data_IF_961888416865
#
_entry.id   IF_961888416865
#
_cell.length_a   1.000
_cell.length_b   1.000
_cell.length_c   1.000
_cell.angle_alpha   90.00
_cell.angle_beta   90.00
_cell.angle_gamma   90.00
#
_symmetry.space_group_name_H-M   'P 1'
#
loop_
_entity.id
_entity.type
_entity.pdbx_description
1 polymer ?
#
# COMPACT_ATOMS: atom_id res chain seq x y z
N UNK A 1 -15.99 12.32 -7.07
CA UNK A 1 -15.10 11.55 -7.85
C UNK A 1 -14.42 12.59 -8.66
N UNK A 2 -13.19 13.14 -8.22
CA UNK A 2 -12.68 14.16 -8.31
C UNK A 2 -11.75 13.45 -10.11
N UNK A 3 -11.37 13.59 -11.28
CA UNK A 3 -10.87 13.40 -12.16
C UNK A 3 -9.69 13.81 -12.63
N UNK A 4 -8.66 13.22 -12.17
CA UNK A 4 -7.41 13.67 -13.14
C UNK A 4 -7.05 14.40 -14.70
N UNK A 5 -8.19 14.51 -15.49
CA UNK A 5 -8.43 14.34 -16.68
C UNK A 5 -8.30 15.34 -17.21
N UNK A 6 -8.09 16.56 -16.80
CA UNK A 6 -7.91 17.89 -16.55
C UNK A 6 -6.71 18.26 -16.86
N UNK A 7 -5.72 17.96 -15.73
CA UNK A 7 -4.68 17.67 -15.40
C UNK A 7 -3.11 17.10 -16.06
N UNK A 8 -4.04 15.76 -17.05
CA UNK A 8 -3.30 14.94 -17.95
C UNK A 8 -3.60 15.46 -19.30
N UNK A 9 -4.59 16.12 -18.93
CA UNK A 9 -4.95 16.68 -21.00
C UNK A 9 -4.15 17.98 -20.76
N UNK A 10 -3.89 18.89 -19.81
CA UNK A 10 -2.81 20.20 -19.75
C UNK A 10 -1.67 19.41 -19.96
N UNK A 11 -1.23 18.38 -18.88
CA UNK A 11 0.36 18.33 -19.25
C UNK A 11 0.49 18.00 -20.39
N UNK A 12 -0.30 17.25 -21.21
CA UNK A 12 -0.03 17.11 -22.57
C UNK A 12 -0.27 17.72 -23.62
N UNK A 13 -0.69 19.49 -23.43
CA UNK A 13 -0.72 20.50 -24.31
C UNK A 13 -2.01 20.30 -25.27
N UNK A 14 -2.58 19.33 -24.68
CA UNK A 14 -4.23 18.98 -26.06
C UNK A 14 -4.98 20.23 -25.19
N UNK A 15 -6.08 20.50 -26.77
CA UNK A 15 -7.34 21.10 -26.47
C UNK A 15 -8.15 19.85 -26.14
N UNK A 16 -9.50 20.67 -25.89
CA UNK A 16 -10.40 20.20 -25.54
C UNK A 16 -11.21 19.32 -26.46
N UNK A 17 -11.14 19.94 -27.83
CA UNK A 17 -11.19 19.49 -28.77
C UNK A 17 -10.51 18.84 -29.77
N UNK A 18 -9.26 18.49 -29.05
CA UNK A 18 -8.37 17.79 -29.74
C UNK A 18 -8.41 16.34 -29.21
N UNK A 19 -8.88 16.64 -27.73
CA UNK A 19 -9.01 15.05 -26.75
C UNK A 19 -10.49 14.77 -27.11
N UNK A 20 -11.46 15.65 -27.79
CA UNK A 20 -12.67 15.09 -28.43
C UNK A 20 -12.40 14.00 -29.70
N UNK A 21 -11.59 14.76 -30.52
CA UNK A 21 -11.74 14.02 -32.27
C UNK A 21 -10.96 13.09 -31.99
N UNK A 22 -9.79 12.48 -30.86
CA UNK A 22 -8.82 11.48 -30.41
C UNK A 22 -9.62 10.18 -29.74
N UNK A 23 -11.12 10.90 -29.60
CA UNK A 23 -11.91 9.67 -28.70
C UNK A 23 -12.53 8.93 -30.25
N UNK A 24 -12.55 7.43 -29.35
CA UNK A 24 -13.35 6.61 -30.05
C UNK A 24 -14.50 5.68 -29.18
N UNK A 25 -15.70 5.96 -30.39
CA UNK A 25 -16.39 7.38 -31.06
C UNK A 25 -15.95 8.46 -30.89
N UNK A 26 -15.72 9.24 -32.17
CA UNK A 26 -15.34 10.87 -31.40
C UNK A 26 -16.44 11.96 -30.95
N UNK A 27 -15.95 12.91 -29.84
CA UNK A 27 -17.12 13.11 -29.37
C UNK A 27 -16.71 14.90 -29.19
N UNK A 28 -17.41 16.08 -28.48
CA UNK A 28 -17.68 16.72 -28.61
C UNK A 28 -16.45 17.42 -27.32
N UNK A 29 -15.87 19.10 -27.90
CA UNK A 29 -15.20 19.34 -26.62
C UNK A 29 -16.17 19.71 -25.50
N UNK A 30 -17.06 20.24 -25.59
CA UNK A 30 -18.22 20.28 -24.68
C UNK A 30 -18.41 18.59 -23.40
N UNK A 31 -18.30 17.80 -24.10
CA UNK A 31 -18.47 16.66 -23.60
C UNK A 31 -17.52 16.55 -22.59
N UNK A 32 -16.37 16.57 -22.86
CA UNK A 32 -14.89 16.48 -22.44
C UNK A 32 -14.91 17.33 -21.45
N UNK A 33 -15.47 18.66 -21.44
CA UNK A 33 -15.60 19.84 -20.50
C UNK A 33 -16.13 19.67 -19.36
N UNK A 34 -17.71 18.89 -19.59
CA UNK A 34 -18.38 18.43 -18.24
C UNK A 34 -17.70 16.96 -17.66
N UNK A 35 -16.99 16.26 -18.31
CA UNK A 35 -16.36 15.02 -17.92
C UNK A 35 -15.38 15.31 -17.17
N UNK A 36 -14.48 16.72 -17.17
CA UNK A 36 -13.57 17.33 -16.31
C UNK A 36 -13.70 18.05 -15.28
N UNK A 37 -15.36 18.83 -15.15
CA UNK A 37 -16.06 19.59 -14.40
C UNK A 37 -16.73 18.84 -12.92
N UNK A 38 -16.77 17.45 -13.35
CA UNK A 38 -17.34 16.14 -12.52
C UNK A 38 -18.98 16.43 -12.46
N UNK A 39 -19.37 17.22 -13.25
CA UNK A 39 -20.91 17.04 -13.11
C UNK A 39 -21.37 16.44 -13.42
N UNK A 40 -21.18 15.10 -13.66
CA UNK A 40 -21.88 13.98 -13.80
C UNK A 40 -20.55 12.65 -12.95
N UNK A 41 -21.05 11.49 -12.98
CA UNK A 41 -20.21 10.18 -12.67
C UNK A 41 -19.91 9.86 -13.70
N UNK A 42 -18.54 9.78 -14.29
CA UNK A 42 -18.10 8.87 -15.22
C UNK A 42 -18.04 7.32 -15.00
N UNK A 43 -18.62 6.84 -16.27
CA UNK A 43 -18.79 5.36 -16.59
C UNK A 43 -17.26 4.71 -16.71
N UNK A 44 -16.73 3.71 -16.18
CA UNK A 44 -15.42 3.05 -16.30
C UNK A 44 -15.21 2.53 -18.13
N UNK A 45 -16.42 2.55 -18.81
CA UNK A 45 -16.61 2.82 -20.16
C UNK A 45 -15.95 4.07 -21.07
N UNK A 46 -16.45 5.06 -20.28
CA UNK A 46 -15.92 6.50 -20.81
C UNK A 46 -14.56 6.81 -20.23
N UNK A 47 -14.39 6.41 -18.74
CA UNK A 47 -12.94 6.49 -18.48
C UNK A 47 -11.74 6.01 -19.46
N UNK A 48 -12.14 4.36 -20.04
CA UNK A 48 -11.06 3.96 -20.99
C UNK A 48 -11.15 4.72 -22.10
N UNK A 49 -12.20 4.89 -22.34
CA UNK A 49 -11.96 6.15 -23.94
C UNK A 49 -11.27 7.29 -23.80
N UNK A 50 -11.23 7.72 -22.59
CA UNK A 50 -10.73 9.50 -22.70
C UNK A 50 -9.00 9.30 -22.07
N UNK A 51 -8.43 8.03 -21.67
CA UNK A 51 -7.46 7.26 -21.03
C UNK A 51 -6.78 6.72 -22.52
N UNK A 52 -7.69 6.26 -23.79
CA UNK A 52 -6.84 5.90 -24.48
C UNK A 52 -6.69 7.27 -25.39
N UNK A 53 -7.38 7.97 -25.67
CA UNK A 53 -7.11 9.84 -26.28
C UNK A 53 -5.99 10.50 -26.00
N UNK A 54 -5.66 10.20 -24.09
CA UNK A 54 -4.88 10.98 -23.54
C UNK A 54 -3.79 10.17 -24.28
N UNK A 55 -3.87 8.84 -24.33
CA UNK A 55 -2.61 7.77 -24.46
C UNK A 55 -2.23 7.51 -23.00
N UNK A 56 -2.78 7.43 -22.24
CA UNK A 56 -2.38 6.71 -20.25
C UNK A 56 -3.13 5.62 -20.31
N UNK A 57 -2.80 5.10 -19.26
CA UNK A 57 -3.81 4.27 -18.20
C UNK A 57 -5.06 4.81 -17.21
N UNK A 58 -6.19 3.97 -17.41
CA UNK A 58 -7.09 3.95 -16.89
C UNK A 58 -7.33 4.96 -15.28
N UNK A 59 -6.03 4.15 -14.98
CA UNK A 59 -5.69 4.38 -13.13
C UNK A 59 -5.54 5.84 -13.08
N UNK A 60 -4.66 6.06 -14.12
CA UNK A 60 -3.98 7.69 -14.17
C UNK A 60 -4.29 8.61 -14.38
N UNK A 61 -6.19 8.66 -14.22
CA UNK A 61 -7.71 9.58 -14.89
C UNK A 61 -8.04 9.60 -13.61
N UNK A 62 -8.17 8.48 -13.20
CA UNK A 62 -9.00 8.47 -11.31
C UNK A 62 -8.37 8.92 -9.94
N UNK A 63 -8.58 10.24 -9.69
CA UNK A 63 -8.02 10.88 -8.51
C UNK A 63 -9.01 10.17 -7.16
N UNK A 64 -8.05 8.96 -6.89
CA UNK A 64 -8.42 8.46 -5.29
C UNK A 64 -9.09 9.72 -4.87
N UNK A 65 -10.76 9.87 -3.99
CA UNK A 65 -10.86 10.42 -3.24
C UNK A 65 -9.43 11.42 -2.08
N UNK A 66 -9.78 12.43 -2.48
CA UNK A 66 -8.78 13.55 -1.23
C UNK A 66 -8.11 12.96 -0.27
N UNK A 67 -7.10 11.87 0.13
CA UNK A 67 -6.60 11.71 1.00
C UNK A 67 -6.08 12.35 1.68
N UNK A 68 -6.36 13.42 1.97
CA UNK A 68 -5.80 14.54 3.49
C UNK A 68 -4.72 13.93 4.09
N UNK A 69 -3.80 14.28 3.90
CA UNK A 69 -2.89 14.37 5.33
C UNK A 69 -3.25 14.79 6.15
N UNK A 70 -3.26 13.81 7.31
CA UNK A 70 -3.01 14.06 8.89
C UNK A 70 -2.47 15.39 9.29
N UNK A 71 -3.02 16.35 9.72
CA UNK A 71 -1.96 17.31 9.93
C UNK A 71 -1.71 17.15 11.73
N UNK A 72 -0.27 17.58 11.88
CA UNK A 72 0.77 17.22 13.03
C UNK A 72 0.37 17.94 13.89
N UNK A 73 -0.48 18.18 15.37
CA UNK A 73 -1.04 18.92 16.05
C UNK A 73 -0.24 18.71 17.04
N UNK A 74 0.31 17.38 17.14
CA UNK A 74 1.33 17.64 18.95
C UNK A 74 2.29 16.14 18.75
N UNK A 75 3.13 16.36 18.80
CA UNK A 75 4.59 15.49 19.20
C UNK A 75 4.62 14.98 20.48
N UNK A 76 4.30 13.70 20.84
CA UNK A 76 4.34 12.84 21.63
C UNK A 76 6.01 12.64 22.39
N UNK A 77 6.70 13.05 23.45
CA UNK A 77 8.13 12.51 23.78
C UNK A 77 8.16 12.23 25.40
N UNK A 78 9.12 11.70 26.13
CA UNK A 78 9.63 11.54 27.53
C UNK A 78 9.47 13.00 27.62
N UNK A 79 9.18 14.22 27.76
CA UNK A 79 8.75 15.13 28.11
C UNK A 79 7.29 15.83 28.10
N UNK A 80 6.34 14.82 27.30
CA UNK A 80 4.83 15.04 27.53
C UNK A 80 4.41 15.77 25.60
N UNK A 81 3.16 16.10 25.51
CA UNK A 81 3.18 16.35 23.98
C UNK A 81 3.08 17.90 24.26
N UNK A 82 3.72 17.88 23.01
CA UNK A 82 4.23 19.66 22.55
C UNK A 82 3.85 20.17 20.98
N UNK A 83 3.60 21.12 20.88
CA UNK A 83 3.31 21.33 19.49
C UNK A 83 4.14 21.20 18.19
N UNK A 84 4.48 21.14 17.36
CA UNK A 84 5.65 20.95 16.44
C UNK A 84 6.47 22.36 15.79
N UNK A 85 7.69 22.36 15.84
CA UNK A 85 8.46 23.57 15.38
C UNK A 85 7.82 24.28 14.22
N UNK A 86 6.95 23.42 12.66
CA UNK A 86 7.19 23.61 11.93
C UNK A 86 6.09 22.92 11.39
N UNK A 87 5.16 23.51 10.66
CA UNK A 87 3.55 22.71 10.16
C UNK A 87 4.01 21.69 9.91
N UNK A 88 3.31 20.23 9.94
CA UNK A 88 3.75 19.01 9.15
C UNK A 88 2.23 18.52 9.24
N UNK A 89 2.82 17.16 8.05
CA UNK A 89 1.40 16.42 8.20
C UNK A 89 2.02 15.23 7.75
N UNK A 90 1.31 13.76 8.15
CA UNK A 90 1.43 12.59 8.02
C UNK A 90 0.63 12.08 6.85
N UNK A 91 0.79 11.02 5.57
CA UNK A 91 0.10 10.64 5.05
C UNK A 91 -0.68 9.36 5.63
N UNK A 92 -1.51 9.16 5.15
CA UNK A 92 -2.16 7.77 5.81
C UNK A 92 -1.70 6.60 4.92
N UNK A 93 -1.57 5.43 5.92
CA UNK A 93 -0.47 4.00 5.65
C UNK A 93 -1.25 3.53 4.44
N UNK A 94 -0.88 3.07 4.00
CA UNK A 94 -1.14 2.61 1.98
C UNK A 94 -0.64 0.97 2.06
N UNK A 95 -1.22 0.49 1.57
CA UNK A 95 -1.27 -1.11 1.34
C UNK A 95 -0.13 -0.96 -0.34
N UNK A 96 1.08 -1.51 -0.59
CA UNK A 96 1.44 -1.91 -2.08
C UNK A 96 0.89 -3.34 -2.30
N UNK A 97 1.18 -3.16 -3.31
CA UNK A 97 0.56 -4.27 -4.02
C UNK A 97 1.50 -5.70 -4.12
N UNK A 98 0.45 -6.90 -3.76
CA UNK A 98 1.24 -8.17 -3.11
C UNK A 98 1.66 -8.32 -1.83
N UNK A 99 1.41 -7.36 -0.86
CA UNK A 99 1.22 -7.59 0.64
C UNK A 99 0.19 -8.01 1.38
N UNK A 100 0.68 -8.94 2.55
CA UNK A 100 -0.38 -9.65 3.06
C UNK A 100 -0.18 -8.99 4.86
N UNK A 101 -1.37 -9.79 5.03
CA UNK A 101 -1.66 -9.60 6.73
C UNK A 101 -1.55 -11.36 7.49
N UNK A 102 -1.19 -10.53 8.87
CA UNK A 102 -1.27 -11.53 10.09
C UNK A 102 -2.48 -10.49 11.04
N UNK A 103 -3.22 -11.39 11.33
CA UNK A 103 -3.74 -10.89 12.45
C UNK A 103 -3.83 -11.70 13.48
N UNK A 104 -3.60 -11.04 14.69
CA UNK A 104 -3.00 -11.45 16.13
C UNK A 104 -4.35 -11.39 17.15
N UNK A 105 -5.13 -12.81 16.96
CA UNK A 105 -5.89 -13.20 18.00
C UNK A 105 -5.87 -13.31 19.87
N UNK A 106 -4.71 -13.64 19.87
CA UNK A 106 -3.99 -13.22 21.03
C UNK A 106 -2.64 -12.85 21.57
N UNK A 107 -2.87 -12.13 22.97
CA UNK A 107 -1.27 -11.45 22.84
C UNK A 107 0.07 -11.99 22.73
N UNK A 108 1.23 -12.05 22.32
CA UNK A 108 2.46 -12.74 22.30
C UNK A 108 3.38 -11.83 21.97
N UNK A 109 4.46 -11.70 22.64
CA UNK A 109 5.53 -11.07 22.43
C UNK A 109 5.03 -9.25 23.03
N UNK A 110 5.52 -8.69 21.85
CA UNK A 110 4.49 -7.22 21.71
C UNK A 110 3.58 -7.03 20.57
N UNK A 111 3.01 -7.56 20.18
CA UNK A 111 2.16 -7.93 19.87
C UNK A 111 0.70 -8.39 20.34
N UNK A 112 -0.78 -7.46 20.78
CA UNK A 112 -1.67 -7.41 21.35
C UNK A 112 -3.27 -7.96 20.55
N UNK A 113 -3.73 -8.46 21.05
CA UNK A 113 -5.11 -8.93 20.78
C UNK A 113 -5.87 -7.66 19.51
N UNK A 114 -6.21 -7.98 18.15
CA UNK A 114 -6.75 -7.28 17.08
C UNK A 114 -5.61 -6.65 16.26
N UNK A 115 -4.04 -6.87 16.38
CA UNK A 115 -3.01 -6.28 15.46
C UNK A 115 -3.19 -6.71 14.86
N UNK A 116 -3.29 -5.81 13.63
CA UNK A 116 -2.66 -6.30 12.02
C UNK A 116 -1.81 -6.29 11.14
N UNK A 117 -1.13 -7.35 11.38
CA UNK A 117 0.22 -7.22 10.81
C UNK A 117 0.69 -7.16 9.40
N UNK A 118 0.83 -5.83 8.80
CA UNK A 118 1.26 -5.97 7.48
C UNK A 118 2.45 -6.70 6.62
N UNK A 119 2.67 -7.42 6.23
CA UNK A 119 3.60 -8.06 5.38
C UNK A 119 4.02 -7.74 3.49
N UNK A 120 5.36 -7.55 3.89
CA UNK A 120 6.01 -7.60 2.17
C UNK A 120 6.94 -9.25 2.21
N UNK A 121 5.96 -9.50 0.52
CA UNK A 121 6.86 -10.63 0.15
C UNK A 121 8.48 -10.44 -0.19
N UNK A 122 8.81 -11.46 0.31
CA UNK A 122 10.44 -11.72 -0.25
C UNK A 122 10.33 -12.64 -0.83
N UNK A 123 11.19 -12.82 -2.04
CA UNK A 123 11.56 -14.55 -2.30
C UNK A 123 13.39 -14.63 -1.60
N UNK A 124 13.75 -16.01 -2.28
CA UNK A 124 14.48 -16.81 -1.45
C UNK A 124 16.45 -15.41 -1.78
N UNK A 125 15.79 -15.12 -2.76
CA UNK A 125 17.25 -14.61 -3.01
C UNK A 125 17.23 -13.34 -1.94
N UNK A 126 16.55 -12.88 -0.93
CA UNK A 126 16.28 -11.78 -0.66
C UNK A 126 15.85 -12.19 0.96
N UNK A 127 16.51 -13.53 1.19
CA UNK A 127 15.95 -14.08 2.99
C UNK A 127 17.24 -13.25 3.86
N UNK A 128 18.37 -13.17 3.26
CA UNK A 128 19.71 -12.96 3.96
C UNK A 128 19.82 -11.61 4.34
N UNK A 129 18.93 -10.70 3.82
CA UNK A 129 18.67 -9.39 4.16
C UNK A 129 18.12 -8.96 4.69
N UNK A 130 16.85 -9.91 5.46
CA UNK A 130 15.77 -9.69 6.55
C UNK A 130 16.31 -10.69 7.27
N UNK A 131 17.51 -10.54 7.90
CA UNK A 131 17.64 -11.17 9.20
C UNK A 131 17.76 -9.96 10.60
N UNK A 132 16.90 -10.54 11.62
CA UNK A 132 16.87 -9.87 12.79
C UNK A 132 15.45 -8.77 12.56
N UNK A 133 14.48 -9.37 11.33
CA UNK A 133 13.55 -9.00 10.81
C UNK A 133 12.32 -10.31 11.51
N UNK A 134 10.80 -9.65 11.85
CA UNK A 134 9.71 -10.46 12.27
C UNK A 134 9.33 -10.96 11.32
N UNK A 135 9.07 -12.30 10.85
CA UNK A 135 8.65 -12.46 8.99
C UNK A 135 7.92 -13.90 9.48
N UNK A 136 7.51 -13.79 8.38
CA UNK A 136 5.89 -15.25 8.20
C UNK A 136 6.94 -16.12 7.48
N UNK A 137 6.70 -17.72 7.73
CA UNK A 137 7.47 -18.41 6.62
C UNK A 137 6.47 -19.11 6.53
N UNK A 138 6.17 -20.29 5.12
CA UNK A 138 5.10 -21.09 4.91
C UNK A 138 5.62 -22.17 5.53
N UNK A 139 5.27 -23.43 6.21
CA UNK A 139 5.59 -24.50 6.47
C UNK A 139 4.46 -25.90 5.48
N UNK A 140 4.88 -27.12 5.54
CA UNK A 140 4.20 -27.96 4.64
C UNK A 140 2.82 -28.29 5.43
N UNK A 141 1.86 -28.71 4.62
CA UNK A 141 0.26 -28.93 5.17
C UNK A 141 -0.53 -27.88 5.16
N UNK A 142 0.05 -26.36 4.68
CA UNK A 142 -0.41 -25.16 5.09
C UNK A 142 -0.73 -24.44 6.24
N UNK A 143 0.46 -24.94 7.16
CA UNK A 143 0.95 -24.47 8.25
C UNK A 143 1.77 -22.76 7.91
N UNK A 144 1.64 -22.05 9.39
CA UNK A 144 2.97 -21.00 9.04
C UNK A 144 3.55 -20.97 10.01
N UNK A 145 4.89 -20.71 10.48
CA UNK A 145 5.81 -20.16 11.42
C UNK A 145 6.13 -18.55 11.19
N UNK A 146 5.68 -18.09 12.13
CA UNK A 146 5.94 -16.61 12.61
C UNK A 146 7.08 -16.28 13.92
N UNK A 147 8.11 -15.28 13.40
CA UNK A 147 9.02 -15.06 14.45
C UNK A 147 10.28 -14.33 13.74
N UNK A 148 10.60 -14.00 14.71
CA UNK A 148 12.55 -13.36 14.21
C UNK A 148 13.31 -13.96 13.39
N UNK A 149 13.85 -14.20 12.10
CA UNK A 149 14.53 -14.43 11.46
C UNK A 149 16.12 -14.08 11.71
N UNK A 150 16.72 -15.32 12.67
CA UNK A 150 18.08 -15.52 13.07
C UNK A 150 18.94 -16.08 12.55
N UNK A 151 18.42 -17.06 11.21
CA UNK A 151 19.87 -17.23 10.53
C UNK A 151 19.00 -17.33 9.07
N UNK A 152 19.91 -17.88 7.99
CA UNK A 152 19.79 -17.49 6.65
C UNK A 152 21.00 -18.84 6.24
N UNK A 153 20.74 -19.78 5.48
CA UNK A 153 21.70 -20.61 4.82
C UNK A 153 20.80 -22.45 4.30
N UNK A 154 21.11 -23.27 5.14
CA UNK A 154 20.34 -24.74 4.31
C UNK A 154 18.58 -24.36 4.88
N UNK A 155 18.32 -22.99 5.05
CA UNK A 155 17.15 -22.61 5.23
C UNK A 155 16.97 -21.67 5.77
N UNK A 156 15.88 -21.29 6.48
CA UNK A 156 15.63 -20.24 7.74
C UNK A 156 14.92 -20.44 8.99
N UNK A 157 16.22 -19.93 10.07
CA UNK A 157 16.22 -20.52 11.40
C UNK A 157 15.04 -19.18 11.86
N UNK A 158 14.07 -19.32 12.68
CA UNK A 158 13.02 -18.07 13.02
C UNK A 158 13.42 -18.48 14.91
N UNK A 159 13.32 -17.36 15.67
CA UNK A 159 12.98 -17.41 16.88
C UNK A 159 11.08 -16.78 17.49
N UNK A 160 10.40 -17.81 17.08
CA UNK A 160 8.76 -17.58 17.46
C UNK A 160 8.74 -16.27 18.65
N UNK A 161 8.24 -15.53 18.64
CA UNK A 161 7.70 -14.11 19.47
C UNK A 161 7.49 -15.14 21.17
N UNK A 162 7.97 -14.28 22.19
CA UNK A 162 7.30 -14.62 22.93
C UNK A 162 8.83 -15.24 24.51
N UNK A 163 8.52 -14.96 25.58
CA UNK A 163 9.77 -16.14 26.82
C UNK A 163 9.43 -17.16 26.23
N UNK A 164 10.93 -17.50 26.50
CA UNK A 164 11.36 -19.07 26.62
C UNK A 164 11.35 -20.23 24.95
N UNK A 165 10.72 -19.71 23.87
CA UNK A 165 10.59 -20.32 22.91
C UNK A 165 12.36 -20.56 22.38
N UNK A 166 11.63 -21.70 21.57
CA UNK A 166 13.38 -21.97 21.34
C UNK A 166 13.19 -21.76 19.13
N UNK A 167 14.57 -21.65 19.05
CA UNK A 167 14.71 -21.62 17.57
C UNK A 167 13.97 -22.32 17.09
N UNK A 168 13.68 -22.33 15.64
CA UNK A 168 13.02 -23.66 14.86
C UNK A 168 13.44 -23.20 13.27
N UNK A 169 13.64 -23.97 12.89
CA UNK A 169 14.47 -24.06 11.53
C UNK A 169 13.62 -24.84 10.53
N UNK A 170 12.85 -24.14 9.25
CA UNK A 170 12.41 -24.40 8.01
C UNK A 170 13.17 -24.52 7.10
N UNK A 171 13.20 -25.91 6.34
CA UNK A 171 14.18 -25.66 5.00
C UNK A 171 13.15 -25.38 4.02
N UNK A 172 14.16 -25.01 3.08
CA UNK A 172 13.58 -24.23 1.38
C UNK A 172 12.17 -23.31 1.61
N UNK A 173 12.09 -22.99 2.14
CA UNK A 173 10.54 -22.17 2.02
C UNK A 173 10.79 -21.25 0.78
N UNK A 174 9.36 -21.09 0.21
CA UNK A 174 9.13 -20.56 -1.02
C UNK A 174 9.11 -19.08 -1.14
N UNK A 175 9.23 -18.93 -0.24
CA UNK A 175 8.97 -17.53 0.16
C UNK A 175 9.01 -16.90 1.75
N UNK A 176 9.20 -15.66 2.31
CA UNK A 176 9.05 -14.96 3.64
C UNK A 176 8.41 -14.09 3.17
N UNK A 177 7.43 -13.75 4.56
CA UNK A 177 6.74 -12.19 4.49
C UNK A 177 7.10 -11.29 5.41
N UNK A 178 7.62 -10.42 5.40
CA UNK A 178 8.54 -9.47 6.63
C UNK A 178 7.46 -8.78 6.72
N UNK A 179 7.40 -8.21 8.49
CA UNK A 179 6.87 -7.54 9.20
C UNK A 179 7.06 -6.49 8.85
N UNK A 180 6.78 -5.25 8.00
CA UNK A 180 6.80 -4.01 7.73
C UNK A 180 6.03 -2.55 8.56
N UNK A 181 4.46 -3.55 9.03
CA UNK A 181 3.77 -2.14 9.72
C UNK A 181 2.90 -3.11 10.65
N UNK A 182 3.01 -2.40 12.00
CA UNK A 182 1.99 -2.92 12.90
C UNK A 182 0.64 -1.95 12.57
N UNK A 183 -0.52 -1.66 12.68
CA UNK A 183 -1.69 -1.48 12.65
C UNK A 183 -2.81 -1.98 14.10
N UNK A 184 -2.93 -1.38 14.60
CA UNK A 184 -3.36 -1.72 16.05
C UNK A 184 -4.93 -0.38 16.40
N UNK A 185 -5.61 -0.64 16.73
CA UNK A 185 -7.24 0.36 17.33
C UNK A 185 -6.80 0.27 18.75
N UNK A 186 -6.75 1.54 18.88
CA UNK A 186 -6.30 2.01 20.28
C UNK A 186 -7.87 2.29 21.27
#
# INVERSE_FOLDING_TARGET
>A
MITAIREVRRAKGLTLEEVARRCVPPTTAQTIGRLETGTRTVSVGWLNRIAAALGVDAADLVTLPDRADLPVTAILDARGAHAPRRTTTVAPPQVASGQIAVTVSGGIGDYRVGDVIWCAMVAPEGFATMLNRDVLVPQPAGRFAFGRLIGCGDGVTLLPPGAGTQPQTIKDPAWIAVAIRLVRDL
#
